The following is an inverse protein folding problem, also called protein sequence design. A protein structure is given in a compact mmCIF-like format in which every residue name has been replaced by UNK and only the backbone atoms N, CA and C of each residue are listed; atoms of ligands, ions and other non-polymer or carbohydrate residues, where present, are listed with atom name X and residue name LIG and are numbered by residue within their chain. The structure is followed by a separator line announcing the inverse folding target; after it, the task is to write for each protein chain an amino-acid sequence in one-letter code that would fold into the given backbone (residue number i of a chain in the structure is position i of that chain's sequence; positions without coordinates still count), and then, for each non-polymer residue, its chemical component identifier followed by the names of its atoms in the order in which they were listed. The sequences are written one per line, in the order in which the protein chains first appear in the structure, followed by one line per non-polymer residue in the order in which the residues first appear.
data_IF_817545020834
#
_entry.id   IF_817545020834
#
_cell.length_a   1.000
_cell.length_b   1.000
_cell.length_c   1.000
_cell.angle_alpha   90.00
_cell.angle_beta   90.00
_cell.angle_gamma   90.00
#
_symmetry.space_group_name_H-M   'P 1'
#
loop_
_entity.id
_entity.type
_entity.pdbx_description
1 polymer ?
#
# COMPACT_ATOMS: atom_id res chain seq x y z
N UNK A 1 6.14 -24.80 -8.82
CA UNK A 1 6.92 -23.58 -8.61
C UNK A 1 5.54 -22.42 -7.90
N UNK A 2 6.05 -22.18 -6.48
CA UNK A 2 4.77 -20.85 -5.85
C UNK A 2 5.97 -20.21 -5.23
N UNK A 3 6.71 -19.37 -6.32
CA UNK A 3 7.58 -18.00 -6.18
C UNK A 3 7.79 -17.74 -4.57
N UNK A 4 8.98 -17.69 -4.07
CA UNK A 4 9.87 -16.71 -3.64
C UNK A 4 9.40 -14.98 -3.58
N UNK A 5 8.14 -14.56 -3.02
CA UNK A 5 7.64 -13.34 -2.96
C UNK A 5 9.16 -12.79 -2.20
N UNK A 6 10.32 -11.93 -3.18
CA UNK A 6 10.42 -11.29 -2.45
C UNK A 6 10.29 -10.27 -1.42
N UNK A 7 10.03 -10.05 -0.26
CA UNK A 7 9.73 -9.46 0.96
C UNK A 7 9.21 -7.96 0.41
N UNK A 8 8.90 -7.64 -0.79
CA UNK A 8 7.55 -6.53 -0.74
C UNK A 8 6.74 -5.90 0.00
N UNK A 9 7.50 -5.91 1.44
CA UNK A 9 6.46 -5.94 2.54
C UNK A 9 5.34 -4.70 2.21
N UNK A 10 3.76 -5.23 2.80
CA UNK A 10 3.08 -4.22 2.44
C UNK A 10 3.36 -3.14 3.31
N UNK A 11 2.89 -2.12 2.17
CA UNK A 11 2.63 -0.77 3.14
C UNK A 11 1.95 -0.80 4.20
N UNK A 12 2.92 -0.04 5.25
CA UNK A 12 2.12 -0.13 6.69
C UNK A 12 0.81 0.73 6.74
N UNK A 13 1.54 1.63 5.79
CA UNK A 13 0.13 3.38 6.01
C UNK A 13 -1.08 3.01 5.45
N UNK A 14 -1.08 2.40 4.31
CA UNK A 14 -1.91 1.95 3.36
C UNK A 14 -2.56 0.35 4.12
N UNK A 15 -1.68 -0.23 4.82
CA UNK A 15 -1.96 -1.89 4.52
C UNK A 15 -2.06 -2.76 3.62
N UNK A 16 -1.38 -2.21 2.62
CA UNK A 16 -1.38 -2.96 0.92
C UNK A 16 -2.60 -2.13 0.14
N UNK A 17 -3.21 -1.58 0.71
CA UNK A 17 -4.76 -0.82 -0.44
C UNK A 17 -4.14 0.24 -1.98
N UNK A 18 -2.92 0.18 -0.97
CA UNK A 18 -2.94 1.69 -2.26
C UNK A 18 -3.37 3.50 -1.99
N UNK A 19 -4.38 2.87 -0.85
CA UNK A 19 -5.04 4.42 -0.99
C UNK A 19 -5.40 4.29 0.87
N UNK A 20 -5.32 5.77 1.37
CA UNK A 20 -5.99 5.92 2.73
C UNK A 20 -7.48 6.31 2.64
N UNK A 21 -8.52 5.98 3.28
CA UNK A 21 -10.08 6.18 3.46
C UNK A 21 -10.43 7.09 4.29
N UNK A 22 -10.31 8.46 3.74
CA UNK A 22 -10.72 9.71 4.57
C UNK A 22 -11.94 9.91 5.47
N UNK A 23 -11.79 10.16 6.72
CA UNK A 23 -12.96 10.35 7.73
C UNK A 23 -14.36 11.22 7.22
N UNK A 24 -14.36 12.05 6.09
CA UNK A 24 -15.21 12.66 5.32
C UNK A 24 -15.81 12.16 4.56
N UNK A 25 -15.45 10.58 4.20
CA UNK A 25 -15.38 10.00 2.84
C UNK A 25 -14.64 10.33 2.00
N UNK A 26 -14.53 9.01 1.31
CA UNK A 26 -13.64 8.99 -0.22
C UNK A 26 -12.35 8.00 0.26
N UNK A 27 -11.35 8.23 -0.66
CA UNK A 27 -9.85 8.24 -0.57
C UNK A 27 -8.96 8.67 -1.46
N UNK A 28 -8.09 8.94 -0.85
CA UNK A 28 -6.72 9.12 -1.53
C UNK A 28 -5.87 8.83 -1.31
N UNK A 29 -5.01 9.00 -2.91
CA UNK A 29 -3.80 7.74 -3.20
C UNK A 29 -2.74 7.89 -1.82
N UNK A 30 -2.17 6.90 -0.83
CA UNK A 30 -1.49 6.64 -0.14
C UNK A 30 -0.09 7.60 -0.58
N UNK A 31 0.50 8.61 0.62
CA UNK A 31 1.24 9.88 0.03
C UNK A 31 2.48 8.24 0.35
N UNK A 32 2.80 7.50 1.26
CA UNK A 32 3.62 6.86 1.60
C UNK A 32 4.17 6.19 0.14
N UNK A 33 2.93 4.94 -0.21
CA UNK A 33 3.37 4.15 -1.38
C UNK A 33 3.20 4.62 -2.67
N UNK A 34 2.63 5.77 -3.11
CA UNK A 34 2.09 6.45 -4.02
C UNK A 34 1.10 5.53 -5.11
N UNK A 35 0.41 5.11 -4.33
CA UNK A 35 -0.97 4.22 -5.07
C UNK A 35 -0.09 2.57 -5.41
N UNK A 36 1.04 2.05 -5.09
CA UNK A 36 1.52 0.64 -5.04
C UNK A 36 1.23 -0.49 -4.10
N UNK A 37 0.84 0.27 -2.94
CA UNK A 37 0.33 -0.96 -2.08
C UNK A 37 1.84 -1.43 -1.04
N UNK A 38 3.15 -1.10 -1.60
CA UNK A 38 3.92 -1.42 -1.47
C UNK A 38 4.58 -0.76 -0.33
N UNK A 39 5.70 -1.25 0.47
CA UNK A 39 6.63 -0.51 0.92
C UNK A 39 7.74 -0.18 -0.30
N UNK A 40 8.02 0.53 -0.12
CA UNK A 40 9.75 1.69 -0.85
C UNK A 40 10.03 0.42 -0.57
N UNK A 41 11.38 0.73 -1.64
CA UNK A 41 12.48 -0.85 -0.99
C UNK A 41 13.09 0.37 -0.74
#
# INVERSE_FOLDING_TARGET
MEKMDQQQGVCDYCQGNGYIQLLLGGSETCPNCKGSGKKAA
#
